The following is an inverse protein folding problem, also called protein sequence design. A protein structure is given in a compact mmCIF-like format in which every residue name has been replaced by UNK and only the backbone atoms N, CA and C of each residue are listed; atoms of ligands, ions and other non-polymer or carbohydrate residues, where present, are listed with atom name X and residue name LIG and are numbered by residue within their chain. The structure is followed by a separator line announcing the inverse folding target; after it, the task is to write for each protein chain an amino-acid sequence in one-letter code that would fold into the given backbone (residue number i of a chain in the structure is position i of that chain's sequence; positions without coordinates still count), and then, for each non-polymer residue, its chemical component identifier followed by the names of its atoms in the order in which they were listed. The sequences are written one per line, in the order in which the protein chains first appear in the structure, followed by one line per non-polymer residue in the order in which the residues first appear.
data_IF_580590981726
#
_entry.id   IF_580590981726
#
_cell.length_a   1.000
_cell.length_b   1.000
_cell.length_c   1.000
_cell.angle_alpha   90.00
_cell.angle_beta   90.00
_cell.angle_gamma   90.00
#
_symmetry.space_group_name_H-M   'P 1'
#
loop_
_entity.id
_entity.type
_entity.pdbx_description
1 polymer ?
#
# COMPACT_ATOMS: atom_id res chain seq x y z
N UNK A 1 -12.95 -2.01 -21.61
CA UNK A 1 -11.71 -1.34 -21.58
C UNK A 1 -10.74 -1.50 -20.34
N UNK A 2 -9.30 -1.72 -19.79
CA UNK A 2 -8.83 -1.91 -19.02
C UNK A 2 -9.25 -0.83 -17.85
N UNK A 3 -9.08 -1.83 -16.52
CA UNK A 3 -9.32 -0.75 -15.36
C UNK A 3 -7.42 -0.06 -15.17
N UNK A 4 -8.00 0.98 -13.81
CA UNK A 4 -6.81 1.53 -13.63
C UNK A 4 -6.25 1.24 -12.20
N UNK A 5 -4.88 1.97 -12.00
CA UNK A 5 -4.73 1.56 -10.63
C UNK A 5 -4.88 2.23 -9.73
N UNK A 6 -4.99 2.84 -8.78
CA UNK A 6 -5.37 3.40 -7.65
C UNK A 6 -4.13 3.48 -6.43
N UNK A 7 -2.99 4.18 -6.59
CA UNK A 7 -2.26 4.00 -5.38
C UNK A 7 -2.22 5.08 -4.43
N UNK A 8 -2.25 4.44 -3.40
CA UNK A 8 -2.84 5.03 -1.89
C UNK A 8 -1.36 4.77 -0.72
N UNK A 9 -0.42 6.29 -0.70
CA UNK A 9 0.66 5.99 0.37
C UNK A 9 0.36 7.51 1.07
N UNK A 10 0.62 6.89 2.51
CA UNK A 10 0.45 8.15 3.52
C UNK A 10 1.68 7.79 4.47
N UNK A 11 1.87 8.58 5.74
CA UNK A 11 2.69 8.48 7.03
C UNK A 11 1.64 8.12 7.83
N UNK A 12 1.72 6.94 8.87
CA UNK A 12 0.92 6.83 9.91
C UNK A 12 0.53 7.33 10.34
N UNK A 13 -0.56 7.66 10.53
CA UNK A 13 -1.88 8.53 11.35
C UNK A 13 -2.61 9.65 10.36
N UNK A 14 -2.16 9.45 8.97
CA UNK A 14 -2.86 10.49 8.03
C UNK A 14 -4.22 10.49 7.70
N UNK A 15 -4.80 8.76 8.03
CA UNK A 15 -6.42 8.21 8.05
C UNK A 15 -6.16 7.88 6.40
N UNK A 16 -5.44 7.44 6.12
CA UNK A 16 -4.71 6.61 4.56
C UNK A 16 -6.64 5.87 4.55
N UNK A 17 -6.28 4.78 5.29
CA UNK A 17 -7.36 3.88 5.56
C UNK A 17 -9.24 4.05 5.40
N UNK A 18 -9.18 5.05 6.66
CA UNK A 18 -10.63 5.95 6.36
C UNK A 18 -11.25 6.46 4.82
N UNK A 19 -10.26 7.09 4.61
CA UNK A 19 -10.72 7.40 3.00
C UNK A 19 -10.61 6.10 2.12
N UNK A 20 -9.66 4.90 1.94
CA UNK A 20 -10.04 4.08 1.08
C UNK A 20 -11.05 3.38 1.46
N UNK A 21 -11.60 3.30 2.76
CA UNK A 21 -12.91 2.50 2.95
C UNK A 21 -14.01 3.19 2.71
N UNK A 22 -13.72 4.08 3.00
CA UNK A 22 -15.35 5.03 2.41
C UNK A 22 -15.49 5.43 0.96
N UNK A 23 -14.35 5.71 0.51
CA UNK A 23 -14.52 5.65 -0.97
C UNK A 23 -15.03 4.00 -1.47
N UNK A 24 -14.19 2.68 -1.15
CA UNK A 24 -14.96 1.64 -1.89
C UNK A 24 -16.35 0.96 -1.26
N UNK A 25 -17.18 2.07 -0.45
CA UNK A 25 -18.45 1.97 0.23
C UNK A 25 -18.86 2.78 -0.11
N UNK A 26 -18.89 4.09 -0.58
CA UNK A 26 -19.50 5.13 -0.64
C UNK A 26 -19.76 5.41 -2.56
N UNK A 27 -18.99 4.94 -3.26
CA UNK A 27 -18.29 4.73 -4.87
C UNK A 27 -18.78 3.66 -5.71
N UNK A 28 -19.42 2.65 -5.31
CA UNK A 28 -19.57 1.26 -5.96
C UNK A 28 -19.07 1.34 -7.10
N UNK A 29 -19.90 2.43 -8.17
CA UNK A 29 -19.48 2.82 -9.96
C UNK A 29 -18.53 2.85 -10.07
N UNK A 30 -17.31 2.95 -8.70
CA UNK A 30 -15.72 3.13 -9.67
C UNK A 30 -15.15 1.35 -9.18
N UNK A 31 -15.74 0.82 -9.29
CA UNK A 31 -15.30 -1.14 -9.81
C UNK A 31 -14.21 -0.77 -8.95
N UNK A 32 -14.30 -0.45 -7.42
CA UNK A 32 -12.91 -0.41 -6.99
C UNK A 32 -12.50 -1.93 -6.27
N UNK A 33 -11.10 -2.52 -6.28
CA UNK A 33 -10.70 -4.16 -6.13
C UNK A 33 -9.44 -3.59 -4.81
N UNK A 34 -9.45 -4.11 -3.95
CA UNK A 34 -7.99 -4.08 -3.94
C UNK A 34 -7.05 -5.19 -4.54
N UNK A 35 -5.69 -5.16 -4.60
CA UNK A 35 -4.71 -5.85 -4.46
C UNK A 35 -4.28 -7.09 -3.81
N UNK A 36 -4.11 -7.74 -3.91
CA UNK A 36 -3.38 -9.30 -2.62
C UNK A 36 -2.41 -9.41 -2.76
N UNK A 37 -1.67 -9.17 -1.73
CA UNK A 37 -0.53 -9.48 -1.66
C UNK A 37 0.17 -11.13 -1.96
N UNK A 38 1.10 -11.27 -2.20
CA UNK A 38 1.80 -12.54 -2.10
C UNK A 38 2.82 -12.40 -0.44
N UNK A 39 2.71 -13.70 0.25
CA UNK A 39 3.57 -13.52 1.29
C UNK A 39 4.33 -15.20 1.43
N UNK A 40 5.66 -15.10 1.96
CA UNK A 40 6.22 -16.70 2.06
C UNK A 40 6.24 -16.81 3.74
N UNK A 41 5.14 -15.85 4.58
CA UNK A 41 4.88 -16.72 5.61
C UNK A 41 3.84 -17.43 6.14
N UNK A 42 3.40 -18.38 6.60
CA UNK A 42 2.20 -19.10 6.95
C UNK A 42 1.19 -18.93 6.77
N UNK A 43 -0.11 -18.74 6.56
CA UNK A 43 -0.78 -18.86 6.80
C UNK A 43 -1.52 -18.24 8.55
N UNK A 44 -2.26 -17.21 9.39
CA UNK A 44 -2.43 -17.15 10.35
C UNK A 44 -3.40 -16.81 10.71
N UNK A 45 -4.38 -17.82 11.79
CA UNK A 45 -5.54 -18.32 11.90
C UNK A 45 -6.45 -18.65 10.67
N UNK A 46 -7.52 -17.71 10.59
CA UNK A 46 -8.49 -17.94 9.06
C UNK A 46 -7.87 -17.93 8.17
N UNK A 47 -6.76 -16.99 7.72
CA UNK A 47 -7.02 -16.46 6.19
C UNK A 47 -6.59 -17.73 5.46
N UNK A 48 -7.00 -17.13 4.67
CA UNK A 48 -6.93 -18.05 3.22
C UNK A 48 -6.19 -17.42 1.84
N UNK A 49 -5.69 -18.62 1.26
CA UNK A 49 -4.88 -18.29 -0.07
C UNK A 49 -5.83 -17.84 -1.02
N UNK A 50 -5.29 -16.62 -1.53
CA UNK A 50 -6.03 -15.47 -3.16
C UNK A 50 -6.72 -14.77 -2.10
N UNK A 51 -7.18 -14.64 -1.08
CA UNK A 51 -8.22 -13.84 0.34
C UNK A 51 -7.46 -12.65 0.71
N UNK A 52 -6.53 -13.41 1.91
CA UNK A 52 -5.69 -12.16 2.67
C UNK A 52 -4.67 -12.25 1.83
N UNK A 53 -3.94 -12.70 1.32
CA UNK A 53 -2.87 -13.03 1.31
C UNK A 53 -2.69 -14.46 -0.50
N UNK A 54 -1.20 -14.09 -1.13
CA UNK A 54 -1.23 -15.51 -2.18
C UNK A 54 0.11 -15.77 -1.19
N UNK A 55 -0.62 -17.19 -0.27
CA UNK A 55 0.67 -17.86 0.45
C UNK A 55 1.98 -18.56 -0.37
N UNK A 56 3.13 -18.07 -0.59
CA UNK A 56 4.38 -19.02 -1.13
C UNK A 56 5.09 -20.04 0.13
N UNK A 57 6.16 -20.68 -0.48
CA UNK A 57 6.50 -21.02 0.29
C UNK A 57 8.12 -19.89 0.16
N UNK A 58 8.70 -19.67 0.75
CA UNK A 58 10.36 -18.62 0.87
C UNK A 58 10.87 -19.38 -0.25
N UNK A 59 10.88 -20.30 -0.66
CA UNK A 59 11.90 -20.86 -2.22
C UNK A 59 11.23 -20.49 -3.68
N UNK A 60 9.85 -20.78 -3.76
CA UNK A 60 8.73 -20.00 -4.21
C UNK A 60 8.60 -18.24 -4.63
N UNK A 61 8.56 -17.96 -3.85
CA UNK A 61 9.10 -16.60 -3.49
C UNK A 61 9.86 -15.64 -4.50
N UNK A 62 11.11 -16.40 -3.95
CA UNK A 62 12.82 -16.43 -4.70
C UNK A 62 12.64 -16.46 -6.15
N UNK A 63 12.15 -17.55 -6.13
CA UNK A 63 11.67 -18.01 -7.72
C UNK A 63 11.30 -17.39 -8.36
N UNK A 64 10.03 -16.34 -8.29
CA UNK A 64 9.36 -15.54 -8.54
C UNK A 64 9.70 -13.95 -8.41
N UNK A 65 11.18 -13.88 -7.96
CA UNK A 65 11.76 -12.43 -7.82
C UNK A 65 12.73 -12.40 -8.98
N UNK A 66 13.07 -14.00 -8.75
CA UNK A 66 14.34 -14.33 -10.46
C UNK A 66 13.76 -13.89 -11.48
N UNK A 67 12.04 -14.63 -11.66
CA UNK A 67 11.66 -14.27 -12.98
C UNK A 67 11.45 -12.98 -13.28
N UNK A 68 11.25 -11.53 -12.33
CA UNK A 68 10.87 -10.44 -12.58
C UNK A 68 9.45 -10.24 -12.43
N UNK A 69 8.10 -11.29 -11.33
CA UNK A 69 7.07 -11.46 -11.65
C UNK A 69 6.38 -10.42 -10.39
N UNK A 70 7.12 -9.80 -9.86
CA UNK A 70 7.03 -8.76 -8.95
C UNK A 70 6.63 -7.32 -9.65
N UNK A 71 5.56 -6.16 -8.93
CA UNK A 71 5.77 -5.24 -9.07
C UNK A 71 6.50 -4.62 -8.04
N UNK A 72 6.28 -4.96 -6.92
CA UNK A 72 7.39 -4.79 -5.53
C UNK A 72 7.48 -5.90 -4.99
N UNK A 73 8.51 -5.77 -3.77
CA UNK A 73 8.58 -6.81 -3.02
C UNK A 73 9.43 -6.54 -2.13
N UNK A 74 9.39 -7.02 -0.86
CA UNK A 74 10.41 -6.34 0.38
C UNK A 74 10.67 -7.83 1.59
N UNK A 75 11.61 -7.94 1.14
CA UNK A 75 12.01 -9.06 2.66
C UNK A 75 12.07 -8.14 4.17
N UNK A 76 10.98 -8.48 5.44
CA UNK A 76 10.70 -7.83 5.97
C UNK A 76 12.28 -8.43 7.22
N UNK A 77 11.96 -9.89 7.29
CA UNK A 77 12.77 -10.60 8.30
C UNK A 77 13.33 -11.71 7.18
N UNK A 78 14.65 -12.77 7.69
CA UNK A 78 15.00 -13.20 7.19
C UNK A 78 14.14 -14.13 6.93
N UNK A 79 14.15 -14.77 5.48
CA UNK A 79 13.41 -15.44 4.37
C UNK A 79 11.49 -15.12 4.67
N UNK A 80 11.03 -13.84 4.90
CA UNK A 80 9.93 -13.52 4.96
C UNK A 80 9.78 -12.52 4.19
N UNK A 81 8.86 -12.47 3.09
CA UNK A 81 8.90 -11.87 1.83
C UNK A 81 7.45 -11.19 1.82
N UNK A 82 7.03 -10.06 1.26
CA UNK A 82 5.74 -9.54 0.82
C UNK A 82 5.98 -8.52 -0.48
N UNK A 83 5.23 -8.85 -1.21
CA UNK A 83 5.06 -8.61 -2.61
C UNK A 83 3.79 -8.25 -3.47
N UNK A 84 4.24 -7.91 -4.44
CA UNK A 84 2.51 -7.78 -5.57
C UNK A 84 3.18 -8.37 -6.79
N UNK A 85 2.57 -9.48 -7.09
CA UNK A 85 2.30 -10.11 -8.40
C UNK A 85 2.09 -9.63 -9.21
N UNK A 86 2.87 -8.88 -10.41
CA UNK A 86 2.34 -8.87 -11.94
C UNK A 86 1.36 -9.36 -12.67
N UNK A 87 1.05 -10.69 -12.59
CA UNK A 87 -0.53 -11.50 -12.69
C UNK A 87 -1.16 -11.16 -12.67
N UNK A 88 -1.50 -11.40 -11.42
CA UNK A 88 -2.71 -10.87 -10.24
C UNK A 88 -3.00 -9.58 -10.61
N UNK A 89 -2.47 -8.71 -10.72
CA UNK A 89 -3.23 -7.15 -10.91
C UNK A 89 -3.36 -7.09 -12.45
N UNK A 90 -3.14 -7.69 -13.42
CA UNK A 90 -2.91 -7.68 -14.77
C UNK A 90 -4.37 -8.28 -14.84
N UNK A 91 -4.51 -9.38 -14.38
CA UNK A 91 -5.92 -10.25 -14.38
C UNK A 91 -7.01 -9.25 -14.00
N UNK A 92 -6.83 -8.72 -12.90
CA UNK A 92 -7.69 -7.58 -12.31
C UNK A 92 -8.08 -6.14 -13.56
N UNK A 93 -6.96 -5.83 -13.67
CA UNK A 93 -7.57 -5.17 -14.70
C UNK A 93 -8.19 -5.16 -16.25
N UNK A 94 -7.58 -6.32 -16.48
CA UNK A 94 -7.99 -6.86 -17.67
C UNK A 94 -10.05 -7.50 -17.66
N UNK A 95 -9.99 -7.66 -16.57
CA UNK A 95 -11.49 -7.76 -15.40
C UNK A 95 -12.24 -6.24 -15.69
N UNK A 96 -11.82 -4.99 -16.01
CA UNK A 96 -12.15 -3.99 -15.89
C UNK A 96 -12.06 -3.51 -14.73
N UNK A 97 -11.81 -3.84 -13.81
CA UNK A 97 -11.50 -3.12 -12.66
C UNK A 97 -10.24 -2.35 -11.99
N UNK A 98 -10.73 -1.47 -11.46
CA UNK A 98 -9.45 -0.56 -10.94
C UNK A 98 -8.82 -0.92 -9.35
N UNK A 99 -7.92 -1.07 -9.25
CA UNK A 99 -7.11 -1.86 -8.21
C UNK A 99 -6.60 -0.62 -7.53
N UNK A 100 -6.76 -1.04 -6.41
CA UNK A 100 -6.47 -0.17 -5.10
C UNK A 100 -5.40 -0.69 -4.60
N UNK A 101 -3.84 -0.09 -4.78
CA UNK A 101 -3.15 -0.14 -3.76
C UNK A 101 -2.40 0.52 -2.49
N UNK A 102 -2.31 0.09 -1.68
CA UNK A 102 -2.55 0.58 0.12
C UNK A 102 -1.11 -0.21 0.28
N UNK A 103 -0.29 0.44 -0.20
CA UNK A 103 1.54 0.52 0.27
C UNK A 103 2.23 1.56 0.45
N UNK A 104 2.92 0.81 1.36
CA UNK A 104 4.10 2.25 1.75
C UNK A 104 4.70 3.22 -0.09
N UNK A 105 5.48 4.37 0.86
CA UNK A 105 5.68 5.12 -0.22
C UNK A 105 7.17 4.63 -1.69
N UNK A 106 7.62 3.68 -1.27
CA UNK A 106 8.63 3.27 -2.14
C UNK A 106 7.93 2.49 -2.81
N UNK A 107 7.29 1.36 -2.19
CA UNK A 107 6.45 0.50 -2.85
C UNK A 107 5.05 1.56 -4.61
N UNK A 108 4.62 2.35 -3.95
CA UNK A 108 3.69 3.41 -4.58
C UNK A 108 4.77 3.71 -5.65
N UNK A 109 5.82 4.24 -5.31
CA UNK A 109 6.46 4.98 -6.52
C UNK A 109 7.20 3.85 -7.39
N UNK A 110 7.23 2.83 -7.31
CA UNK A 110 7.79 1.48 -7.97
C UNK A 110 6.24 1.13 -8.65
N UNK A 111 5.70 0.93 -8.51
CA UNK A 111 4.16 0.60 -8.99
C UNK A 111 3.70 1.69 -10.54
N UNK A 112 3.94 3.19 -9.54
CA UNK A 112 4.11 4.65 -10.44
C UNK A 112 4.80 4.32 -11.64
N UNK A 113 5.88 3.87 -11.63
CA UNK A 113 6.72 3.99 -12.62
C UNK A 113 6.46 2.58 -13.54
N UNK A 114 6.12 2.02 -13.20
CA UNK A 114 5.81 0.50 -14.02
C UNK A 114 4.51 0.65 -14.76
N UNK A 115 3.43 1.54 -14.11
CA UNK A 115 2.40 1.71 -15.10
C UNK A 115 1.91 3.05 -15.70
N UNK A 116 2.82 4.15 -15.35
CA UNK A 116 2.76 5.24 -15.81
C UNK A 116 1.47 6.00 -15.82
N UNK A 117 0.71 6.33 -17.15
CA UNK A 117 -0.58 6.85 -17.22
C UNK A 117 -1.56 5.86 -16.67
N UNK A 118 -1.26 4.76 -16.82
CA UNK A 118 -2.29 3.84 -16.10
C UNK A 118 -2.89 3.60 -14.53
N UNK A 119 -1.85 4.43 -13.66
CA UNK A 119 -2.17 4.47 -12.55
C UNK A 119 -2.39 6.08 -11.87
N UNK A 120 -3.06 6.12 -11.08
CA UNK A 120 -3.07 7.23 -10.39
C UNK A 120 -2.37 7.20 -9.01
N UNK A 121 -1.15 8.19 -8.60
CA UNK A 121 -0.85 7.92 -7.18
C UNK A 121 -1.32 9.05 -6.35
N UNK A 122 -1.74 8.87 -5.19
CA UNK A 122 -1.97 9.78 -4.45
C UNK A 122 -1.15 9.59 -2.65
N UNK A 123 -1.13 10.65 -2.44
CA UNK A 123 -0.15 10.78 -1.26
C UNK A 123 -1.26 11.48 0.22
N UNK A 124 -1.61 11.02 1.25
CA UNK A 124 -2.63 11.18 1.69
C UNK A 124 -1.34 12.13 3.09
N UNK A 125 -1.55 13.61 3.91
CA UNK A 125 -0.75 13.81 4.36
C UNK A 125 -2.08 14.55 5.23
N UNK A 126 -1.02 14.48 6.41
CA UNK A 126 -1.93 15.52 7.64
C UNK A 126 -1.55 17.21 7.14
N UNK A 127 -2.38 17.95 8.36
CA UNK A 127 -2.17 19.37 7.88
C UNK A 127 -0.77 19.87 8.18
N UNK A 128 -0.39 19.43 9.65
CA UNK A 128 0.93 19.48 9.82
C UNK A 128 1.46 18.53 10.82
N UNK A 129 2.67 18.52 10.57
CA UNK A 129 3.92 17.43 12.19
C UNK A 129 3.13 17.76 13.42
N UNK A 130 1.92 19.30 13.31
CA UNK A 130 1.85 19.03 14.60
C UNK A 130 0.08 18.33 15.37
N UNK A 131 -0.26 18.16 14.22
CA UNK A 131 -1.74 17.89 13.65
C UNK A 131 -1.01 16.11 14.51
N UNK A 132 -0.11 15.63 13.34
CA UNK A 132 0.27 14.21 13.21
C UNK A 132 0.39 14.15 14.92
N UNK A 133 1.01 14.77 15.47
CA UNK A 133 1.67 14.81 17.01
C UNK A 133 0.58 14.27 18.03
N UNK A 134 -0.71 15.29 18.03
CA UNK A 134 -1.64 15.27 18.58
C UNK A 134 -2.66 13.74 18.04
N UNK A 135 -2.67 13.56 16.89
CA UNK A 135 -3.47 12.08 16.74
C UNK A 135 -2.77 11.29 17.38
N UNK A 136 -1.34 10.46 17.03
CA UNK A 136 -0.43 10.03 17.72
C UNK A 136 -1.28 10.12 19.35
N UNK A 137 -0.61 10.79 19.98
CA UNK A 137 -0.93 11.19 21.30
C UNK A 137 -2.38 10.60 21.80
N UNK A 138 -3.39 11.07 21.30
CA UNK A 138 -4.66 10.81 21.15
C UNK A 138 -5.05 8.99 21.40
N UNK A 139 -4.40 8.76 20.67
CA UNK A 139 -4.23 7.28 20.18
C UNK A 139 -4.22 6.09 21.89
N UNK A 140 -3.29 6.84 22.80
CA UNK A 140 -2.80 6.82 24.09
C UNK A 140 -2.05 4.99 23.92
N UNK A 141 -1.56 4.44 22.68
CA UNK A 141 -0.88 3.53 22.25
C UNK A 141 0.92 3.36 22.43
N UNK A 142 1.51 4.75 22.10
CA UNK A 142 2.38 4.73 21.75
C UNK A 142 3.06 5.35 23.41
N UNK A 143 4.74 4.79 23.45
CA UNK A 143 5.12 5.75 23.99
C UNK A 143 5.88 7.26 23.86
N UNK A 144 6.43 7.89 24.79
CA UNK A 144 6.98 9.60 23.81
C UNK A 144 8.28 9.44 23.20
N UNK A 145 8.75 8.33 23.11
CA UNK A 145 10.10 7.74 22.18
C UNK A 145 9.17 7.31 21.26
N UNK A 146 8.35 6.83 20.72
CA UNK A 146 7.94 6.14 19.85
C UNK A 146 6.90 6.87 18.66
N UNK A 147 6.53 7.99 19.41
CA UNK A 147 5.86 9.18 19.12
C UNK A 147 6.73 10.00 18.25
N UNK A 148 8.01 9.85 18.64
CA UNK A 148 8.95 11.00 18.10
C UNK A 148 9.89 10.40 17.10
N UNK A 149 10.07 8.92 17.06
CA UNK A 149 10.02 7.89 16.29
C UNK A 149 9.13 8.66 14.70
N UNK A 150 7.99 8.08 14.75
CA UNK A 150 6.89 7.97 13.79
C UNK A 150 7.07 9.49 13.18
N UNK A 151 7.38 10.52 14.28
CA UNK A 151 7.43 12.26 13.43
C UNK A 151 8.22 12.48 12.65
N UNK A 152 9.81 11.84 13.38
CA UNK A 152 10.72 12.24 11.95
C UNK A 152 10.81 11.07 10.65
N UNK A 153 9.94 9.90 11.27
CA UNK A 153 9.47 9.03 9.69
C UNK A 153 8.29 9.86 9.17
N UNK A 154 7.52 10.56 9.51
CA UNK A 154 6.47 11.20 8.91
C UNK A 154 6.95 12.24 8.27
N UNK A 155 7.59 13.19 8.63
CA UNK A 155 8.48 14.18 8.13
C UNK A 155 9.35 13.64 6.79
N UNK A 156 9.80 12.45 7.07
CA UNK A 156 11.11 12.23 5.53
C UNK A 156 10.23 11.60 4.90
N UNK A 157 9.10 10.98 4.62
CA UNK A 157 7.96 10.52 4.40
C UNK A 157 7.12 11.51 3.28
N UNK A 158 6.80 12.26 4.01
CA UNK A 158 5.95 13.87 3.54
C UNK A 158 7.13 14.60 2.52
N UNK A 159 8.12 14.28 2.59
CA UNK A 159 9.08 14.76 1.54
C UNK A 159 8.65 14.17 0.37
N UNK A 160 8.58 13.11 0.10
CA UNK A 160 7.92 12.65 -1.33
C UNK A 160 6.72 12.90 -1.83
N UNK A 161 5.96 13.28 -1.14
CA UNK A 161 4.79 14.08 -1.56
C UNK A 161 4.70 14.13 -3.30
N UNK A 162 5.52 15.44 -3.43
CA UNK A 162 5.40 15.69 -4.71
C UNK A 162 6.21 15.18 -6.14
N UNK A 163 6.40 13.64 -5.58
CA UNK A 163 6.48 12.70 -6.57
C UNK A 163 5.21 11.78 -6.62
N UNK A 164 4.42 12.58 -6.31
CA UNK A 164 2.83 11.79 -6.61
C UNK A 164 2.05 12.62 -7.45
N UNK A 165 0.92 11.98 -8.04
CA UNK A 165 0.05 12.39 -8.79
C UNK A 165 -1.00 13.56 -8.28
N UNK A 166 -1.57 13.54 -6.68
CA UNK A 166 -1.88 14.06 -6.42
C UNK A 166 -1.62 13.94 -4.63
N UNK A 167 -2.44 15.14 -3.61
CA UNK A 167 -1.86 15.33 -2.44
C UNK A 167 -2.97 15.52 -1.88
N UNK A 168 -3.55 14.84 -0.99
CA UNK A 168 -4.83 15.15 0.06
C UNK A 168 -4.14 15.47 1.29
N UNK A 169 -4.82 16.42 1.70
CA UNK A 169 -4.85 16.91 3.08
C UNK A 169 -5.85 16.34 3.58
N UNK A 170 -5.63 15.81 4.55
CA UNK A 170 -6.52 15.06 5.56
C UNK A 170 -6.71 15.48 7.53
#
# INVERSE_FOLDING_TARGET
MNGKCLIFSAPSGSGKSTIVQWLTKEHPELNLVFSISATSRPPRGAEQHGVEYFFLTPEEFKEKIEADEFLEYEEVYTDRYYGTLKSQVEEQLKDGKNVIFDIDIKGGINVKNFYGEGALSIFVQPPSVEELRKRLVGRATDTPEQIEERLAKAEYEMSFAPQFDRIIVN
#
